data_IF_621973181565
#
_entry.id   IF_621973181565
#
_cell.length_a   1.000
_cell.length_b   1.000
_cell.length_c   1.000
_cell.angle_alpha   90.00
_cell.angle_beta   90.00
_cell.angle_gamma   90.00
#
_symmetry.space_group_name_H-M   'P 1'
#
loop_
_entity.id
_entity.type
_entity.pdbx_description
1 polymer ?
#
# COMPACT_ATOMS: atom_id res chain seq x y z
N UNK A 1 9.79 -6.91 10.79
CA UNK A 1 9.96 -5.88 10.61
C UNK A 1 9.47 -6.05 9.08
N UNK A 2 8.21 -5.32 9.07
CA UNK A 2 7.35 -5.08 8.10
C UNK A 2 7.69 -4.17 7.04
N UNK A 3 7.78 -4.80 5.69
CA UNK A 3 8.06 -3.69 4.02
C UNK A 3 7.12 -3.23 3.65
N UNK A 4 7.33 -1.72 3.19
CA UNK A 4 6.32 -0.72 2.77
C UNK A 4 6.87 -0.65 1.53
N UNK A 5 6.25 -0.96 0.29
CA UNK A 5 6.28 -0.33 -1.06
C UNK A 5 5.39 1.17 -1.52
N UNK A 6 6.11 1.76 -1.70
CA UNK A 6 5.58 2.89 -2.25
C UNK A 6 5.47 3.51 -3.64
N UNK A 7 4.35 3.73 -4.22
CA UNK A 7 4.55 3.84 -5.67
C UNK A 7 3.67 5.05 -5.80
N UNK A 8 4.37 6.02 -5.88
CA UNK A 8 4.12 7.52 -5.68
C UNK A 8 5.15 8.66 -6.41
N UNK A 9 5.01 9.37 -7.59
CA UNK A 9 6.13 9.69 -8.66
C UNK A 9 6.29 11.09 -8.08
N UNK A 10 6.05 11.49 -7.18
CA UNK A 10 6.12 13.30 -6.95
C UNK A 10 6.94 12.48 -5.88
N UNK A 11 7.94 12.95 -6.31
CA UNK A 11 9.32 12.84 -5.21
C UNK A 11 9.45 13.54 -3.28
N UNK A 12 8.54 14.48 -3.69
CA UNK A 12 8.31 15.15 -2.26
C UNK A 12 7.28 14.58 -0.92
N UNK A 13 6.02 14.17 -2.01
CA UNK A 13 5.46 13.00 -1.28
C UNK A 13 5.58 11.59 -0.88
N UNK A 14 6.44 10.64 -1.95
CA UNK A 14 7.14 9.38 -1.58
C UNK A 14 8.05 9.94 -0.10
N UNK A 15 8.87 10.90 -0.15
CA UNK A 15 9.64 11.22 0.74
C UNK A 15 9.03 11.53 1.59
N UNK A 16 8.22 12.23 1.76
CA UNK A 16 7.60 12.25 2.94
C UNK A 16 6.69 11.12 3.86
N UNK A 17 6.27 10.82 2.69
CA UNK A 17 6.25 9.17 3.63
C UNK A 17 6.90 8.23 3.91
N UNK A 18 8.20 8.25 3.27
CA UNK A 18 8.97 7.32 3.43
C UNK A 18 9.68 7.38 5.33
N UNK A 19 9.62 8.99 5.15
CA UNK A 19 10.84 9.37 6.33
C UNK A 19 9.68 9.07 7.86
N UNK A 20 8.78 9.20 7.53
CA UNK A 20 7.15 9.16 8.60
C UNK A 20 7.46 7.51 9.08
N UNK A 21 7.37 6.62 7.79
CA UNK A 21 6.67 5.16 7.84
C UNK A 21 8.43 4.30 8.41
N UNK A 22 9.36 4.73 7.84
CA UNK A 22 10.42 4.66 8.96
C UNK A 22 10.91 4.61 10.23
N UNK A 23 10.32 6.02 10.92
CA UNK A 23 10.26 6.37 12.32
C UNK A 23 9.36 5.40 13.16
N UNK A 24 8.23 4.75 12.42
CA UNK A 24 7.32 4.18 13.01
C UNK A 24 7.94 2.41 12.97
N UNK A 25 9.09 2.33 12.34
CA UNK A 25 9.90 1.10 12.14
C UNK A 25 9.72 -0.05 11.04
N UNK A 26 9.14 1.01 9.80
CA UNK A 26 8.75 -0.13 8.78
C UNK A 26 10.28 -0.10 7.74
N UNK A 27 9.99 -0.92 7.25
CA UNK A 27 11.58 -0.87 6.05
C UNK A 27 10.47 -0.85 4.65
N UNK A 28 11.14 0.35 4.35
CA UNK A 28 9.98 1.16 2.93
C UNK A 28 11.43 1.29 1.70
N UNK A 29 10.39 0.67 0.76
CA UNK A 29 11.20 1.05 -0.74
C UNK A 29 10.60 1.97 -1.22
N UNK A 30 10.72 3.07 -1.94
CA UNK A 30 9.85 3.63 -3.69
C UNK A 30 10.33 3.06 -4.91
N UNK A 31 9.29 2.67 -5.35
CA UNK A 31 9.40 2.91 -6.67
C UNK A 31 10.43 3.63 -7.96
N UNK A 32 11.14 3.53 -8.18
CA UNK A 32 11.68 4.33 -9.66
C UNK A 32 11.32 4.48 -10.90
N UNK A 33 11.27 2.70 -11.48
CA UNK A 33 10.82 2.59 -12.72
C UNK A 33 9.17 2.51 -12.64
N UNK A 34 8.19 3.51 -13.11
CA UNK A 34 6.92 3.16 -13.25
C UNK A 34 6.75 2.68 -14.71
N UNK A 35 7.55 2.11 -15.39
CA UNK A 35 7.38 1.60 -16.59
C UNK A 35 6.68 -0.13 -16.36
N UNK A 36 7.51 -0.30 -14.98
CA UNK A 36 7.79 -1.75 -14.29
C UNK A 36 7.41 -1.87 -13.12
N UNK A 37 6.33 -1.73 -12.63
CA UNK A 37 6.35 -1.31 -10.83
C UNK A 37 6.69 -3.41 -10.56
N UNK A 38 5.62 -3.95 -11.32
CA UNK A 38 5.84 -5.18 -10.69
C UNK A 38 6.63 -5.91 -10.72
N UNK A 39 7.94 -5.60 -11.88
CA UNK A 39 9.19 -5.81 -11.41
C UNK A 39 9.79 -5.84 -10.26
N UNK A 40 9.41 -4.48 -9.32
CA UNK A 40 10.32 -3.99 -8.20
C UNK A 40 9.45 -4.34 -6.77
N UNK A 41 8.11 -5.03 -7.38
CA UNK A 41 7.05 -5.50 -6.13
C UNK A 41 7.60 -6.93 -5.94
N UNK A 42 7.52 -7.77 -7.18
CA UNK A 42 8.35 -8.68 -7.12
C UNK A 42 9.44 -8.77 -6.64
N UNK A 43 10.76 -8.33 -6.64
CA UNK A 43 11.65 -8.61 -6.26
C UNK A 43 11.76 -7.60 -4.96
N UNK A 44 11.40 -6.63 -3.99
CA UNK A 44 11.10 -6.20 -2.63
C UNK A 44 9.79 -6.86 -2.07
N UNK A 45 9.21 -8.04 -2.17
CA UNK A 45 8.42 -8.72 -1.63
C UNK A 45 7.75 -7.86 -0.56
N UNK A 46 7.05 -6.61 -0.68
CA UNK A 46 6.59 -5.72 0.47
C UNK A 46 5.38 -6.78 1.34
N UNK A 47 5.15 -6.41 2.27
CA UNK A 47 3.56 -6.47 3.23
C UNK A 47 2.98 -6.01 3.02
N UNK A 48 2.78 -4.61 2.74
CA UNK A 48 1.64 -3.71 2.16
C UNK A 48 2.21 -2.72 1.08
N UNK A 49 1.54 -2.34 0.42
CA UNK A 49 1.31 -1.77 -0.82
C UNK A 49 0.95 0.17 -0.65
N UNK A 50 1.68 0.83 -0.99
CA UNK A 50 0.41 2.22 -0.89
C UNK A 50 0.58 2.69 -2.39
N UNK A 51 -0.07 3.09 -3.36
CA UNK A 51 -0.56 2.70 -4.65
C UNK A 51 -1.20 4.26 -5.03
N UNK A 52 -0.44 4.76 -5.39
CA UNK A 52 -0.95 6.27 -6.24
C UNK A 52 -1.80 5.57 -7.90
N UNK A 53 -3.09 7.05 -7.87
CA UNK A 53 -3.63 6.32 -8.90
C UNK A 53 -2.80 7.10 -10.29
N UNK A 54 -2.77 8.09 -10.56
CA UNK A 54 -2.27 9.29 -11.23
C UNK A 54 -0.44 8.81 -11.29
N UNK A 55 -0.62 8.10 -11.98
CA UNK A 55 0.87 7.28 -12.20
C UNK A 55 1.47 7.78 -13.69
N UNK A 56 2.72 8.32 -14.14
CA UNK A 56 2.96 8.10 -15.11
C UNK A 56 3.00 6.60 -16.05
N UNK A 57 2.66 7.05 -17.13
CA UNK A 57 2.41 5.12 -18.01
C UNK A 57 1.63 4.74 -17.91
N UNK A 58 1.65 4.18 -16.91
CA UNK A 58 0.28 3.47 -16.62
C UNK A 58 -0.18 3.67 -14.92
N UNK A 59 -1.33 3.59 -14.78
CA UNK A 59 -2.27 4.57 -13.69
C UNK A 59 -2.10 3.58 -12.36
N UNK A 60 -2.58 3.77 -11.24
CA UNK A 60 -2.67 2.54 -10.40
C UNK A 60 -3.55 1.95 -10.46
N UNK A 61 -4.64 2.01 -10.87
CA UNK A 61 -5.79 0.64 -11.43
C UNK A 61 -4.95 -0.43 -12.06
N UNK A 62 -4.03 -0.08 -13.19
CA UNK A 62 -3.59 -0.88 -13.69
C UNK A 62 -2.44 -1.73 -12.90
N UNK A 63 -1.36 -1.02 -11.72
CA UNK A 63 -0.89 -1.85 -11.24
C UNK A 63 -1.58 -2.89 -9.81
N UNK A 64 -2.81 -2.19 -9.62
CA UNK A 64 -3.56 -3.15 -8.73
C UNK A 64 -4.23 -4.42 -8.96
N UNK A 65 -4.15 -4.46 -10.12
CA UNK A 65 -4.83 -5.47 -11.41
C UNK A 65 -3.83 -6.42 -11.49
N UNK A 66 -2.39 -5.89 -11.95
CA UNK A 66 -1.23 -6.59 -12.02
C UNK A 66 -1.27 -7.41 -11.26
N UNK A 67 -0.62 -6.86 -9.82
CA UNK A 67 -0.17 -7.16 -8.71
C UNK A 67 -1.12 -8.53 -8.07
N UNK A 68 -2.98 -8.35 -8.38
CA UNK A 68 -4.02 -8.79 -7.60
C UNK A 68 -3.66 -10.02 -8.34
N UNK A 69 -3.26 -10.31 -9.50
CA UNK A 69 -2.87 -11.46 -10.77
C UNK A 69 -2.05 -12.74 -9.72
N UNK A 70 -0.94 -12.12 -8.84
CA UNK A 70 -0.15 -12.53 -7.96
C UNK A 70 0.22 -12.84 -6.64
N UNK A 71 -0.88 -12.16 -5.79
CA UNK A 71 -0.71 -11.29 -4.69
C UNK A 71 -1.63 -11.55 -3.78
N UNK A 72 -2.53 -11.59 -3.07
CA UNK A 72 -3.31 -11.07 -1.99
C UNK A 72 -2.76 -10.21 -1.16
N UNK A 73 -1.40 -9.41 -1.42
CA UNK A 73 -0.86 -8.45 -0.13
C UNK A 73 -1.82 -7.17 -0.13
N UNK A 74 -1.82 -6.50 1.03
CA UNK A 74 -2.89 -5.44 1.25
C UNK A 74 -2.21 -4.02 0.69
N UNK A 75 -3.08 -3.43 -0.59
CA UNK A 75 -3.42 -2.38 -1.26
C UNK A 75 -4.05 -1.06 -0.78
N UNK A 76 -3.22 0.26 0.11
CA UNK A 76 -4.34 1.01 -0.10
C UNK A 76 -3.57 2.10 -1.20
N UNK A 77 -4.69 2.43 -1.77
CA UNK A 77 -4.86 3.62 -2.88
C UNK A 77 -5.02 4.93 -2.49
N UNK A 78 -3.65 5.94 -3.03
CA UNK A 78 -3.50 6.99 -2.45
C UNK A 78 -3.55 8.03 -3.45
N UNK A 79 -4.59 9.36 -3.81
CA UNK A 79 -5.16 9.99 -4.70
C UNK A 79 -5.59 11.28 -4.32
N UNK A 80 -5.38 12.27 -4.72
CA UNK A 80 -5.96 13.46 -5.25
C UNK A 80 -7.10 13.80 -5.72
N UNK A 81 -7.40 12.64 -6.39
CA UNK A 81 -9.46 12.58 -6.36
C UNK A 81 -9.99 11.91 -5.31
N UNK A 82 -11.01 12.48 -4.54
CA UNK A 82 -11.57 12.14 -3.82
C UNK A 82 -12.74 11.46 -3.37
N UNK A 83 -12.98 11.42 -5.09
CA UNK A 83 -14.77 11.19 -5.56
C UNK A 83 -15.09 9.78 -4.80
N UNK A 84 -16.83 9.81 -4.89
CA UNK A 84 -17.38 7.99 -4.75
C UNK A 84 -16.89 7.13 -5.91
N UNK A 85 -16.45 7.89 -7.07
CA UNK A 85 -16.23 6.89 -8.42
C UNK A 85 -14.66 6.72 -8.42
N UNK A 86 -13.78 7.01 -7.81
CA UNK A 86 -12.60 6.69 -7.25
C UNK A 86 -12.11 5.15 -6.22
N UNK A 87 -12.98 5.83 -5.38
CA UNK A 87 -13.22 5.08 -4.02
C UNK A 87 -13.53 3.49 -4.77
N UNK A 88 -14.59 3.72 -5.53
CA UNK A 88 -15.45 2.62 -5.84
C UNK A 88 -14.85 1.37 -6.94
N UNK A 89 -13.93 2.65 -7.34
CA UNK A 89 -13.10 1.57 -8.41
C UNK A 89 -11.96 1.17 -7.72
N UNK A 90 -11.25 1.72 -6.70
CA UNK A 90 -10.30 0.90 -6.16
C UNK A 90 -10.83 -0.28 -5.42
N UNK A 91 -12.03 -0.08 -4.77
CA UNK A 91 -12.27 -1.47 -3.92
C UNK A 91 -12.87 -2.47 -4.92
N UNK A 92 -12.81 -2.11 -5.85
CA UNK A 92 -13.50 -3.21 -6.85
C UNK A 92 -12.55 -4.26 -7.68
N UNK A 93 -11.31 -2.73 -7.33
CA UNK A 93 -10.47 -3.72 -7.63
C UNK A 93 -9.33 -4.74 -7.49
N UNK A 94 -9.62 -4.30 -5.66
CA UNK A 94 -9.56 -4.89 -4.78
C UNK A 94 -8.32 -4.74 -3.76
N UNK A 95 -8.44 -3.61 -3.89
CA UNK A 95 -7.98 -2.59 -2.75
C UNK A 95 -8.49 -3.02 -1.49
N UNK A 96 -7.61 -2.68 -0.20
CA UNK A 96 -7.91 -2.89 1.08
C UNK A 96 -8.26 -1.50 1.61
N UNK A 97 -8.07 -0.68 0.92
CA UNK A 97 -8.13 0.92 1.45
C UNK A 97 -8.04 1.73 0.77
N UNK A 98 -8.63 3.37 1.33
CA UNK A 98 -8.36 4.20 0.21
C UNK A 98 -7.86 5.48 1.19
N UNK A 99 -7.13 6.45 0.37
CA UNK A 99 -6.95 7.73 1.50
C UNK A 99 -6.85 8.54 0.33
N UNK A 100 -7.60 10.21 1.02
CA UNK A 100 -7.32 11.17 -0.40
C UNK A 100 -6.79 12.10 -0.22
N UNK A 101 -5.46 12.64 -0.67
CA UNK A 101 -4.59 13.91 -0.80
C UNK A 101 -5.31 15.03 -0.97
N UNK A 102 -4.84 15.75 -0.07
CA UNK A 102 -4.00 15.57 1.44
C UNK A 102 -4.82 14.50 2.18
N UNK A 103 -3.76 14.34 3.08
CA UNK A 103 -4.18 13.07 3.96
C UNK A 103 -3.11 13.57 5.30
N UNK A 104 -3.66 13.44 6.28
CA UNK A 104 -3.14 13.35 7.62
C UNK A 104 -2.03 12.34 8.15
N UNK A 105 -0.99 12.68 7.90
CA UNK A 105 0.38 11.32 8.70
C UNK A 105 -0.08 10.06 9.63
N UNK A 106 -0.88 10.84 10.54
CA UNK A 106 -1.17 9.86 11.71
C UNK A 106 -2.17 8.64 10.76
N UNK A 107 -3.42 10.02 10.39
CA UNK A 107 -4.27 8.97 9.43
C UNK A 107 -3.69 7.68 8.60
N UNK A 108 -2.86 8.10 8.07
CA UNK A 108 -1.88 6.99 6.81
C UNK A 108 -1.71 5.87 7.43
N UNK A 109 -0.91 6.25 8.80
CA UNK A 109 -0.60 5.56 9.86
C UNK A 109 -1.36 4.53 10.35
N UNK A 110 -2.14 4.65 11.02
CA UNK A 110 -3.30 4.18 11.67
C UNK A 110 -3.70 3.01 10.83
N UNK A 111 -4.25 3.27 9.65
CA UNK A 111 -4.41 2.69 8.24
C UNK A 111 -3.09 1.64 8.19
N UNK A 112 -2.50 1.89 7.92
CA UNK A 112 -0.85 1.26 8.22
C UNK A 112 -0.79 -0.45 8.66
N UNK A 113 -0.53 0.62 10.22
CA UNK A 113 -1.22 -0.31 11.46
C UNK A 113 -1.96 -1.75 10.91
N UNK A 114 -2.96 -0.84 11.28
CA UNK A 114 -4.72 -1.56 11.16
C UNK A 114 -4.56 -2.92 10.08
N UNK A 115 -4.21 -2.67 8.87
CA UNK A 115 -4.21 -3.58 8.02
C UNK A 115 -2.98 -4.57 7.88
N UNK A 116 -1.31 -4.02 8.07
CA UNK A 116 -0.52 -5.15 8.85
C UNK A 116 -1.21 -6.00 9.73
N UNK A 117 -1.36 -5.50 11.21
CA UNK A 117 -2.47 -6.21 12.10
C UNK A 117 -3.46 -7.06 11.38
N UNK A 118 -4.21 -6.72 10.66
CA UNK A 118 -4.95 -7.96 10.58
C UNK A 118 -4.20 -8.50 9.90
N UNK A 119 -4.03 -8.43 8.72
CA UNK A 119 -3.37 -9.43 7.84
C UNK A 119 -2.78 -10.68 8.03
N UNK A 120 -1.47 -9.96 9.16
CA UNK A 120 0.00 -10.73 9.72
C UNK A 120 -0.48 -11.13 10.79
N UNK A 121 -0.90 -9.93 12.08
CA UNK A 121 -0.79 -10.31 13.41
C UNK A 121 -2.10 -11.43 13.41
N UNK A 122 -3.24 -11.03 13.00
CA UNK A 122 -4.85 -11.45 13.96
C UNK A 122 -5.05 -12.73 12.15
N UNK A 123 -4.68 -12.50 11.26
CA UNK A 123 -4.57 -13.59 10.18
C UNK A 123 -3.62 -14.87 10.14
N UNK A 124 -2.98 -15.21 11.58
CA UNK A 124 -1.69 -15.97 11.89
C UNK A 124 -2.16 -17.25 12.47
N UNK A 125 -2.62 -18.31 12.38
CA UNK A 125 -3.51 -18.73 12.98
C UNK A 125 -2.43 -19.00 14.75
N UNK A 126 -3.27 -18.76 14.41
CA UNK A 126 -2.73 -18.91 14.89
C UNK A 126 -2.74 -19.56 15.62
N UNK A 127 -2.71 -18.77 16.15
CA UNK A 127 -2.54 -18.83 16.98
C UNK A 127 -2.51 -18.82 17.89
N UNK A 128 -3.02 -19.14 17.29
CA UNK A 128 -3.00 -19.06 18.55
C UNK A 128 -3.92 -19.41 19.06
N UNK A 129 -4.33 -18.70 18.69
CA UNK A 129 -4.29 -19.43 19.61
C UNK A 129 -4.40 -20.28 19.93
N UNK A 130 -4.23 -19.40 19.61
CA UNK A 130 -4.32 -20.21 20.29
C UNK A 130 -4.26 -20.42 20.24
N UNK A 131 -3.98 -19.69 20.15
CA UNK A 131 -3.83 -20.51 20.35
C UNK A 131 -3.96 -20.22 20.64
N UNK A 132 -3.76 -19.94 20.63
CA UNK A 132 -3.71 -20.07 20.99
C UNK A 132 -3.16 -20.15 21.53
N UNK A 133 -3.17 -20.21 20.66
CA UNK A 133 -3.06 -20.20 21.04
C UNK A 133 -3.19 -19.95 21.12
#
# INVERSE_FOLDING_TARGET
MYKLLIVEDDPGIAEGIKTQTEAWGLEVRTVENFRNVLAEFSEYQPHIVLLDIMLPFFNGYHWCSEIRKISKVPIIFISSASDNMNMVMAMNLGADDFIAKPFDQSVLMAKLQALLRRTYDFGAPQQVLEHRG
#
